data_IF_907631714195
#
_entry.id   IF_907631714195
#
_cell.length_a   1.000
_cell.length_b   1.000
_cell.length_c   1.000
_cell.angle_alpha   90.00
_cell.angle_beta   90.00
_cell.angle_gamma   90.00
#
_symmetry.space_group_name_H-M   'P 1'
#
loop_
_entity.id
_entity.type
_entity.pdbx_description
1 polymer ?
#
# COMPACT_ATOMS: atom_id res chain seq x y z
N UNK A 1 0.87 -7.98 -14.18
CA UNK A 1 -0.55 -7.17 -14.58
C UNK A 1 -0.29 -7.58 -15.86
N UNK A 2 -1.79 -7.51 -16.31
CA UNK A 2 -1.97 -8.39 -17.96
C UNK A 2 -1.69 -7.10 -18.64
N UNK A 3 -1.19 -6.87 -20.25
CA UNK A 3 -1.42 -5.49 -21.11
C UNK A 3 -2.64 -4.97 -20.97
N UNK A 4 -3.55 -5.35 -20.74
CA UNK A 4 -4.90 -4.81 -21.25
C UNK A 4 -5.93 -4.30 -19.56
N UNK A 5 -4.54 -4.89 -18.94
CA UNK A 5 -4.78 -4.31 -17.20
C UNK A 5 -4.06 -2.84 -17.34
N UNK A 6 -2.97 -2.92 -17.67
CA UNK A 6 -1.83 -1.64 -17.64
C UNK A 6 -2.73 -0.68 -18.77
N UNK A 7 -3.02 -1.11 -20.19
CA UNK A 7 -3.58 0.11 -21.01
C UNK A 7 -4.72 0.98 -20.33
N UNK A 8 -5.76 -0.22 -19.26
CA UNK A 8 -6.72 0.47 -18.37
C UNK A 8 -6.26 1.95 -17.60
N UNK A 9 -5.63 1.71 -17.20
CA UNK A 9 -4.90 2.64 -15.55
C UNK A 9 -3.81 3.43 -16.98
N UNK A 10 -3.57 3.45 -17.66
CA UNK A 10 -2.85 4.38 -18.93
C UNK A 10 -3.83 5.27 -19.17
N UNK A 11 -5.19 5.04 -20.07
CA UNK A 11 -5.98 5.48 -20.21
C UNK A 11 -6.69 6.32 -19.18
N UNK A 12 -6.71 6.24 -18.00
CA UNK A 12 -7.37 7.00 -16.68
C UNK A 12 -6.08 8.18 -16.39
N UNK A 13 -5.03 7.88 -16.65
CA UNK A 13 -3.65 8.76 -16.42
C UNK A 13 -3.95 9.82 -17.21
N UNK A 14 -4.25 9.93 -18.72
CA UNK A 14 -4.48 10.62 -19.85
C UNK A 14 -5.56 11.27 -19.71
N UNK A 15 -7.07 11.09 -19.21
CA UNK A 15 -7.88 11.26 -18.63
C UNK A 15 -7.65 12.27 -18.00
N UNK A 16 -6.71 12.46 -17.21
CA UNK A 16 -6.65 13.33 -15.91
C UNK A 16 -6.96 12.98 -14.63
N UNK A 17 -6.83 11.50 -14.23
CA UNK A 17 -7.19 10.98 -13.02
C UNK A 17 -6.05 11.15 -12.01
N UNK A 18 -6.26 11.06 -11.01
CA UNK A 18 -5.27 11.24 -9.83
C UNK A 18 -4.51 9.74 -9.69
N UNK A 19 -3.39 9.90 -9.25
CA UNK A 19 -2.75 8.88 -8.62
C UNK A 19 -3.38 8.13 -7.80
N UNK A 20 -4.27 8.36 -6.65
CA UNK A 20 -4.88 8.05 -5.58
C UNK A 20 -6.19 7.27 -6.28
N UNK A 21 -6.56 7.91 -7.36
CA UNK A 21 -8.10 7.53 -8.13
C UNK A 21 -7.75 6.12 -8.30
N UNK A 22 -6.23 5.64 -9.52
CA UNK A 22 -6.11 5.11 -9.89
C UNK A 22 -5.42 3.85 -9.17
N UNK A 23 -4.62 4.28 -7.72
CA UNK A 23 -4.82 3.41 -6.84
C UNK A 23 -5.77 2.79 -6.28
N UNK A 24 -6.67 3.46 -5.90
CA UNK A 24 -8.38 3.19 -5.39
C UNK A 24 -8.81 2.11 -6.38
N UNK A 25 -8.87 2.05 -7.76
CA UNK A 25 -9.18 1.27 -8.59
C UNK A 25 -8.88 0.09 -8.87
N UNK A 26 -7.12 0.43 -8.64
CA UNK A 26 -6.74 -1.10 -8.74
C UNK A 26 -6.85 -2.05 -7.44
N UNK A 27 -7.19 -1.61 -6.50
CA UNK A 27 -7.14 -2.55 -5.33
C UNK A 27 -8.48 -2.89 -5.53
N UNK A 28 -9.88 -1.85 -5.68
CA UNK A 28 -10.76 -2.64 -5.98
C UNK A 28 -11.03 -3.79 -6.98
N UNK A 29 -9.84 -4.04 -7.70
CA UNK A 29 -9.71 -5.15 -8.26
C UNK A 29 -8.99 -6.32 -7.45
N UNK A 30 -8.26 -6.04 -6.62
CA UNK A 30 -7.44 -7.15 -5.65
C UNK A 30 -6.41 -7.19 -5.84
N UNK A 31 -5.91 -6.17 -6.63
CA UNK A 31 -4.34 -5.40 -6.59
C UNK A 31 -3.58 -5.36 -5.60
N UNK A 32 -2.63 -6.36 -5.01
CA UNK A 32 -1.85 -6.08 -3.66
C UNK A 32 -1.08 -5.14 -3.63
N UNK A 33 -0.61 -4.21 -2.83
CA UNK A 33 0.36 -3.11 -2.64
C UNK A 33 1.49 -2.89 -2.95
N UNK A 34 2.06 -4.19 -3.84
CA UNK A 34 3.62 -3.53 -4.30
C UNK A 34 2.77 -3.58 -5.93
N UNK A 35 1.78 -4.43 -6.38
CA UNK A 35 1.82 -4.01 -7.60
C UNK A 35 1.20 -2.30 -7.71
N UNK A 36 0.55 -1.94 -6.90
CA UNK A 36 -0.03 -0.70 -6.62
C UNK A 36 1.24 0.41 -7.42
N UNK A 37 2.12 -0.05 -5.95
CA UNK A 37 3.65 0.72 -6.31
C UNK A 37 3.81 0.76 -7.56
N UNK A 38 4.03 -0.42 -7.95
CA UNK A 38 5.06 -0.46 -9.71
C UNK A 38 4.21 0.70 -10.15
N UNK A 39 2.74 0.08 -10.50
CA UNK A 39 2.64 0.82 -11.69
C UNK A 39 2.38 2.12 -11.45
N UNK A 40 2.01 2.51 -10.14
CA UNK A 40 1.80 4.36 -10.09
C UNK A 40 3.35 4.96 -10.53
N UNK A 41 4.29 4.25 -10.44
CA UNK A 41 5.89 5.14 -10.47
C UNK A 41 5.83 4.48 -11.72
N UNK A 42 5.45 3.41 -12.62
CA UNK A 42 5.59 3.57 -14.46
C UNK A 42 4.51 4.49 -14.78
N UNK A 43 3.30 4.71 -14.08
CA UNK A 43 2.33 6.10 -14.79
C UNK A 43 2.69 7.31 -14.35
N UNK A 44 3.07 7.40 -13.10
CA UNK A 44 3.70 9.32 -12.83
C UNK A 44 5.28 9.10 -12.46
N UNK A 45 5.93 10.15 -12.60
CA UNK A 45 7.59 10.61 -12.21
C UNK A 45 7.51 10.36 -10.80
N UNK A 46 6.76 9.35 -9.86
CA UNK A 46 6.42 9.22 -7.91
C UNK A 46 7.93 8.46 -7.69
N UNK A 47 8.32 8.92 -6.63
CA UNK A 47 9.70 7.93 -6.19
C UNK A 47 8.81 7.03 -5.51
N UNK A 48 9.49 6.54 -5.15
CA UNK A 48 9.23 5.31 -4.24
C UNK A 48 8.26 5.46 -2.68
N UNK A 49 8.90 6.48 -2.26
CA UNK A 49 7.74 6.90 -0.81
C UNK A 49 6.84 7.98 -1.42
N UNK A 50 6.33 8.82 -2.03
CA UNK A 50 5.38 9.61 -2.98
C UNK A 50 4.18 8.50 -3.38
N UNK A 51 5.11 7.24 -4.12
CA UNK A 51 3.94 5.91 -4.57
C UNK A 51 3.34 5.17 -2.97
N UNK A 52 4.65 5.01 -1.95
CA UNK A 52 3.51 4.15 -0.91
C UNK A 52 2.56 5.42 -0.52
N UNK A 53 2.89 6.76 -0.60
CA UNK A 53 2.01 7.97 0.39
C UNK A 53 0.59 7.82 0.04
N UNK A 54 0.58 7.78 -2.18
CA UNK A 54 -0.68 7.49 -2.27
C UNK A 54 -1.46 6.47 -1.99
N UNK A 55 -1.02 5.22 -1.93
CA UNK A 55 -1.43 4.24 -1.47
C UNK A 55 -1.95 4.63 -0.19
N UNK A 56 -1.09 4.67 0.70
CA UNK A 56 -1.22 5.28 2.44
C UNK A 56 -2.79 6.15 2.68
N UNK A 57 -3.01 7.28 1.72
CA UNK A 57 -3.73 8.02 1.44
C UNK A 57 -5.18 7.41 1.16
N UNK A 58 -5.13 6.43 0.43
CA UNK A 58 -6.40 5.76 -0.24
C UNK A 58 -6.60 4.37 1.30
N UNK A 59 -5.97 4.28 2.15
CA UNK A 59 -6.27 3.45 3.03
C UNK A 59 -6.93 4.69 4.49
N UNK A 60 -7.45 5.97 3.85
CA UNK A 60 -7.83 7.04 4.78
C UNK A 60 -6.78 7.64 5.69
N UNK A 61 -5.58 7.12 5.74
CA UNK A 61 -4.19 7.59 6.16
C UNK A 61 -3.73 9.31 6.15
N UNK A 62 -3.72 10.21 6.63
CA UNK A 62 -2.91 11.59 6.04
C UNK A 62 -1.19 11.35 5.73
N UNK A 63 -0.77 10.33 6.26
CA UNK A 63 0.76 10.73 5.46
C UNK A 63 0.94 8.84 5.79
N UNK A 64 2.36 8.72 5.86
CA UNK A 64 3.05 7.65 6.24
C UNK A 64 3.42 7.37 7.33
N UNK A 65 3.91 8.71 8.14
CA UNK A 65 4.06 8.38 9.56
C UNK A 65 2.34 8.41 10.71
N UNK A 66 1.70 8.71 10.00
CA UNK A 66 0.02 8.31 10.65
C UNK A 66 -0.18 6.95 10.21
N UNK A 67 0.07 6.26 9.10
CA UNK A 67 0.35 4.92 8.93
C UNK A 67 1.06 3.76 9.66
N UNK A 68 2.70 4.25 10.07
CA UNK A 68 3.33 3.65 10.50
C UNK A 68 2.96 3.54 12.10
N UNK A 69 2.46 4.81 12.60
CA UNK A 69 1.92 4.86 14.16
C UNK A 69 0.78 4.15 14.32
N UNK A 70 0.04 3.83 13.83
CA UNK A 70 -1.20 3.06 13.23
C UNK A 70 -0.91 1.20 13.37
N UNK A 71 0.46 1.06 13.10
CA UNK A 71 1.16 -0.56 12.97
C UNK A 71 1.43 -0.65 14.47
N UNK A 72 1.86 0.18 14.91
CA UNK A 72 2.80 0.34 16.28
C UNK A 72 1.65 -1.15 17.79
N UNK A 73 0.67 -0.58 17.70
CA UNK A 73 0.01 -1.49 18.56
C UNK A 73 -0.09 -3.05 18.27
N UNK A 74 -0.23 -3.22 16.85
CA UNK A 74 -0.09 -4.56 16.50
C UNK A 74 1.24 -5.47 16.28
N UNK A 75 2.34 -4.30 16.15
CA UNK A 75 3.31 -4.80 16.41
C UNK A 75 3.87 -5.55 17.82
N UNK A 76 3.73 -4.37 18.35
CA UNK A 76 4.01 -4.64 20.19
C UNK A 76 2.90 -5.80 20.71
N UNK A 77 1.96 -6.20 20.23
CA UNK A 77 1.02 -7.44 20.63
C UNK A 77 1.50 -8.53 20.02
N UNK A 78 2.13 -8.55 18.95
CA UNK A 78 2.42 -9.46 18.38
C UNK A 78 4.18 -10.24 18.83
N UNK A 79 5.05 -9.00 19.12
CA UNK A 79 6.27 -9.29 19.68
C UNK A 79 6.27 -9.72 21.60
N UNK A 80 4.95 -9.26 22.07
CA UNK A 80 4.28 -9.98 23.50
C UNK A 80 4.30 -11.65 23.33
N UNK A 81 3.33 -11.40 22.35
CA UNK A 81 2.63 -13.32 21.94
C UNK A 81 3.94 -13.73 21.41
N UNK A 82 5.21 -13.62 20.96
CA UNK A 82 6.24 -14.53 20.42
C UNK A 82 6.73 -14.50 21.85
N UNK A 83 6.83 -13.23 22.60
CA UNK A 83 8.23 -13.53 24.15
C UNK A 83 7.26 -14.86 24.95
N UNK A 84 6.11 -14.38 24.99
CA UNK A 84 4.77 -15.55 25.53
C UNK A 84 5.06 -17.09 25.04
N UNK A 85 5.35 -17.01 23.91
CA UNK A 85 5.34 -18.84 23.46
C UNK A 85 7.39 -18.81 23.89
N UNK A 86 8.10 -18.04 24.04
CA UNK A 86 9.44 -18.82 23.85
C UNK A 86 9.71 -19.19 25.53
N UNK A 87 9.14 -18.18 26.24
CA UNK A 87 9.38 -18.57 27.41
C UNK A 87 8.21 -20.09 28.36
N UNK A 88 7.21 -20.38 27.01
CA UNK A 88 6.83 -21.43 27.71
C UNK A 88 6.94 -22.77 27.30
N UNK A 89 8.09 -22.90 26.54
CA UNK A 89 9.10 -24.13 25.94
C UNK A 89 10.41 -24.46 27.01
N UNK A 90 10.26 -23.68 27.98
CA UNK A 90 11.57 -23.39 28.63
C UNK A 90 11.29 -24.15 29.92
N UNK A 91 10.24 -24.32 30.79
CA UNK A 91 9.63 -25.03 31.91
C UNK A 91 8.85 -26.57 31.31
#
# INVERSE_FOLDING_TARGET
MQPEEYSTYEAMKLRGDAPETICFAMRAKGHEFSACIILLRQLFPLSLMQAKEVFVRTDGFKSLSDYQESLLPDIEWALNALERSANKDQK
#
